data_IF_309492205620
#
_entry.id   IF_309492205620
#
_cell.length_a   1.000
_cell.length_b   1.000
_cell.length_c   1.000
_cell.angle_alpha   90.00
_cell.angle_beta   90.00
_cell.angle_gamma   90.00
#
_symmetry.space_group_name_H-M   'P 1'
#
loop_
_entity.id
_entity.type
_entity.pdbx_description
1 polymer ?
#
# COMPACT_ATOMS: atom_id res chain seq x y z
N UNK A 1 0.98 25.83 -8.02
CA UNK A 1 0.75 24.46 -7.18
C UNK A 1 -0.46 24.96 -6.71
N UNK A 2 -1.98 24.37 -6.73
CA UNK A 2 -2.88 24.70 -6.13
C UNK A 2 -3.37 23.61 -5.56
N UNK A 3 -4.03 23.39 -4.08
CA UNK A 3 -4.31 22.21 -3.40
C UNK A 3 -5.42 21.53 -3.86
N UNK A 4 -6.03 20.43 -3.90
CA UNK A 4 -7.33 19.61 -4.82
C UNK A 4 -7.52 18.42 -3.99
N UNK A 5 -8.34 18.02 -4.09
CA UNK A 5 -9.00 16.92 -3.25
C UNK A 5 -8.77 15.51 -4.29
N UNK A 6 -8.67 14.21 -3.51
CA UNK A 6 -8.35 13.44 -3.76
C UNK A 6 -7.31 12.33 -3.77
N UNK A 7 -6.50 12.83 -2.73
CA UNK A 7 -5.56 11.63 -1.91
C UNK A 7 -4.73 11.02 -3.22
N UNK A 8 -4.25 9.97 -3.01
CA UNK A 8 -3.76 9.18 -3.67
C UNK A 8 -4.15 8.51 -5.16
N UNK A 9 -5.60 8.83 -5.50
CA UNK A 9 -6.43 8.68 -6.47
C UNK A 9 -6.55 9.99 -7.61
N UNK A 10 -5.92 11.41 -6.89
CA UNK A 10 -5.93 12.51 -7.63
C UNK A 10 -5.18 12.69 -8.72
N UNK A 11 -4.36 11.85 -9.04
CA UNK A 11 -3.65 11.70 -10.03
C UNK A 11 -4.27 10.88 -11.28
N UNK A 12 -4.23 11.08 -12.57
CA UNK A 12 -4.98 10.65 -13.22
C UNK A 12 -4.40 8.77 -13.42
N UNK A 13 -5.31 8.12 -13.80
CA UNK A 13 -4.89 6.50 -13.37
C UNK A 13 -4.61 6.05 -12.69
N UNK A 14 -5.02 6.56 -11.68
CA UNK A 14 -4.97 5.64 -10.05
C UNK A 14 -5.94 5.36 -9.65
N UNK A 15 -6.34 4.43 -8.87
CA UNK A 15 -7.19 4.07 -8.00
C UNK A 15 -6.55 3.13 -6.61
N UNK A 16 -7.77 3.33 -5.84
CA UNK A 16 -7.55 2.87 -4.56
C UNK A 16 -8.52 2.03 -3.97
N UNK A 17 -8.42 1.49 -2.81
CA UNK A 17 -9.57 0.91 -2.02
C UNK A 17 -9.02 0.24 -0.62
N UNK A 18 -9.50 0.45 0.17
CA UNK A 18 -9.91 -0.56 1.54
C UNK A 18 -10.29 -1.07 2.27
N UNK A 19 -10.25 -2.45 2.79
CA UNK A 19 -11.23 -3.03 3.36
C UNK A 19 -11.29 -3.66 4.59
N UNK A 20 -11.54 -4.37 5.20
CA UNK A 20 -11.56 -5.07 6.64
C UNK A 20 -11.19 -6.69 5.92
N UNK A 21 -10.23 -7.26 6.04
CA UNK A 21 -9.47 -8.23 6.02
C UNK A 21 -9.52 -9.26 7.23
N UNK A 22 -9.92 -8.49 8.85
CA UNK A 22 -9.98 -9.40 9.76
C UNK A 22 -8.48 -9.38 10.65
N UNK A 23 -8.02 -8.49 10.23
CA UNK A 23 -6.77 -8.23 10.98
C UNK A 23 -6.90 -7.57 12.32
N UNK A 24 -7.34 -6.65 12.07
CA UNK A 24 -8.08 -6.29 13.21
C UNK A 24 -8.94 -7.04 13.94
N UNK A 25 -9.19 -7.04 15.29
CA UNK A 25 -9.93 -7.78 16.01
C UNK A 25 -11.89 -6.40 16.19
N UNK A 26 -11.67 -5.69 15.86
CA UNK A 26 -12.68 -4.64 15.22
C UNK A 26 -13.53 -4.38 14.15
N UNK A 27 -14.05 -4.78 14.06
CA UNK A 27 -14.71 -5.33 12.14
C UNK A 27 -15.32 -4.15 11.62
N UNK A 28 -15.05 -3.26 12.72
CA UNK A 28 -15.68 -1.50 12.29
C UNK A 28 -14.54 -0.65 11.50
N UNK A 29 -13.15 -0.99 11.17
CA UNK A 29 -11.99 -0.33 10.28
C UNK A 29 -11.60 -1.19 9.38
N UNK A 30 -10.99 -0.80 8.26
CA UNK A 30 -10.44 -1.15 7.76
C UNK A 30 -9.25 -1.23 8.02
N UNK A 31 -8.48 -2.57 7.57
CA UNK A 31 -6.71 -2.67 7.93
C UNK A 31 -6.07 -3.35 6.80
N UNK A 32 -6.68 -3.31 5.62
CA UNK A 32 -5.85 -3.66 4.27
C UNK A 32 -5.80 -2.45 3.26
N UNK A 33 -5.37 -1.90 2.80
CA UNK A 33 -5.37 -1.06 1.22
C UNK A 33 -4.29 -1.66 0.16
N UNK A 34 -5.30 -1.16 -0.75
CA UNK A 34 -4.72 -1.36 -2.38
C UNK A 34 -4.69 0.21 -2.75
N UNK A 35 -3.40 0.64 -3.63
CA UNK A 35 -3.31 1.48 -4.31
C UNK A 35 -3.40 0.85 -6.00
N UNK A 36 -3.20 1.12 -6.87
CA UNK A 36 -3.25 0.40 -8.14
C UNK A 36 -3.45 1.54 -9.39
N UNK A 37 -2.39 1.66 -10.08
CA UNK A 37 -1.79 2.27 -11.43
C UNK A 37 -2.40 1.70 -12.59
N UNK A 38 -3.49 1.79 -13.72
CA UNK A 38 -3.79 1.70 -14.65
C UNK A 38 -2.84 1.02 -15.78
N UNK A 39 -1.35 2.09 -15.55
CA UNK A 39 -0.38 1.87 -16.22
C UNK A 39 1.05 1.63 -15.77
N UNK A 40 2.03 0.84 -16.19
CA UNK A 40 3.32 0.68 -15.60
C UNK A 40 4.02 2.53 -15.20
N UNK A 41 4.20 2.66 -13.55
CA UNK A 41 4.73 3.62 -13.40
C UNK A 41 6.46 3.68 -13.05
N UNK A 42 7.01 4.95 -13.56
CA UNK A 42 8.45 4.95 -12.43
C UNK A 42 8.06 4.95 -11.25
N UNK A 43 9.14 4.08 -10.46
CA UNK A 43 8.99 3.97 -9.02
C UNK A 43 10.45 4.53 -8.81
N UNK A 44 10.32 5.00 -7.04
CA UNK A 44 11.22 5.52 -6.43
C UNK A 44 10.96 5.22 -4.62
N UNK A 45 12.16 5.29 -4.13
CA UNK A 45 11.77 4.39 -2.57
C UNK A 45 12.28 4.78 -1.83
N UNK A 46 12.51 5.38 -0.94
CA UNK A 46 13.41 5.38 0.25
C UNK A 46 12.89 4.78 1.53
N UNK A 47 13.69 4.28 2.38
CA UNK A 47 13.33 3.07 3.43
C UNK A 47 14.10 3.62 4.66
N UNK A 48 13.89 2.91 5.85
CA UNK A 48 14.83 3.12 7.16
C UNK A 48 15.89 2.54 7.40
N UNK A 49 16.78 3.26 7.45
CA UNK A 49 18.05 2.58 8.63
C UNK A 49 18.61 2.32 8.96
N UNK A 50 16.91 1.67 9.77
CA UNK A 50 17.33 0.89 11.13
C UNK A 50 17.90 -0.76 10.63
N UNK A 51 18.83 -1.06 11.33
CA UNK A 51 19.37 -1.83 11.31
C UNK A 51 18.37 -3.79 11.39
N UNK A 52 17.45 -3.37 12.17
CA UNK A 52 16.61 -4.08 12.41
C UNK A 52 14.95 -3.64 11.06
N UNK A 53 15.62 -4.27 9.81
CA UNK A 53 14.66 -3.83 9.02
C UNK A 53 13.07 -4.63 8.70
N UNK A 54 12.18 -4.54 8.69
CA UNK A 54 11.07 -5.47 8.44
C UNK A 54 10.95 -6.24 7.03
N UNK A 55 10.42 -7.32 6.98
CA UNK A 55 10.99 -8.58 6.17
C UNK A 55 9.90 -7.70 4.80
N UNK A 56 8.88 -6.98 4.76
CA UNK A 56 8.00 -6.17 4.30
C UNK A 56 8.95 -4.97 3.23
N UNK A 57 10.30 -4.40 4.12
CA UNK A 57 10.83 -3.67 3.14
C UNK A 57 11.88 -4.20 2.67
N UNK A 58 12.66 -5.41 3.32
CA UNK A 58 13.43 -6.11 2.34
C UNK A 58 12.89 -6.72 0.78
N UNK A 59 11.42 -6.98 0.92
CA UNK A 59 10.86 -7.08 -0.22
C UNK A 59 10.88 -5.66 -1.03
N UNK A 60 10.24 -4.85 -0.71
CA UNK A 60 9.71 -3.80 -1.71
C UNK A 60 11.14 -3.11 -1.95
N UNK A 61 12.48 -3.23 -0.82
CA UNK A 61 13.43 -3.02 -1.75
C UNK A 61 14.10 -2.82 -3.21
N UNK A 62 13.72 -4.80 -3.05
CA UNK A 62 14.08 -5.56 -4.43
C UNK A 62 12.94 -4.98 -5.72
N UNK A 63 11.62 -4.79 -5.28
CA UNK A 63 10.85 -4.07 -6.31
C UNK A 63 11.19 -2.81 -6.71
N UNK A 64 11.06 -1.51 -5.98
CA UNK A 64 11.51 -0.37 -6.06
C UNK A 64 13.02 0.14 -6.94
N UNK A 65 14.12 -1.18 -6.59
CA UNK A 65 15.62 -0.95 -7.71
C UNK A 65 15.18 -1.43 -8.61
N UNK A 66 14.02 -1.92 -9.44
CA UNK A 66 13.95 -1.94 -10.99
C UNK A 66 13.38 -0.76 -11.70
N UNK A 67 13.14 0.62 -10.66
CA UNK A 67 12.82 1.44 -11.17
C UNK A 67 11.71 1.33 -11.66
N UNK A 68 10.31 0.43 -11.22
CA UNK A 68 9.30 0.53 -11.86
C UNK A 68 8.33 -0.55 -10.40
N UNK A 69 6.95 0.06 -11.09
CA UNK A 69 5.97 -0.24 -9.82
C UNK A 69 4.74 -0.34 -10.81
N UNK A 70 3.64 -0.87 -9.89
CA UNK A 70 2.39 -0.52 -10.57
C UNK A 70 0.66 -0.67 -9.72
N UNK A 71 1.44 -1.57 -8.77
CA UNK A 71 0.61 -1.48 -7.47
C UNK A 71 0.92 -1.43 -5.82
N UNK A 72 0.84 -1.15 -4.96
CA UNK A 72 0.93 -1.00 -3.40
C UNK A 72 -0.11 -1.77 -2.24
N UNK A 73 0.20 -2.70 -1.83
CA UNK A 73 -0.43 -3.42 -0.63
C UNK A 73 0.26 -2.89 0.61
N UNK A 74 -0.74 -2.64 1.31
CA UNK A 74 -0.71 -2.24 2.59
C UNK A 74 -1.48 -3.01 3.86
N UNK A 75 -1.20 -3.75 5.07
CA UNK A 75 -1.56 -4.04 6.04
C UNK A 75 -1.20 -3.31 7.42
N UNK A 76 -2.45 -3.01 8.16
CA UNK A 76 -2.01 -2.86 9.73
C UNK A 76 -2.03 -4.19 10.46
N UNK A 77 -1.85 -3.96 11.89
CA UNK A 77 -1.77 -4.25 13.12
C UNK A 77 -0.47 -5.17 13.21
N UNK A 78 -0.15 -6.15 12.29
CA UNK A 78 1.26 -6.64 12.49
C UNK A 78 2.26 -6.12 11.28
N UNK A 79 3.64 -5.74 11.21
CA UNK A 79 4.32 -5.30 11.30
C UNK A 79 5.27 -5.76 10.05
N UNK A 80 5.31 -7.24 10.38
CA UNK A 80 5.81 -7.95 9.21
C UNK A 80 7.46 -7.95 9.73
N UNK A 81 8.27 -7.63 10.72
CA UNK A 81 9.03 -7.44 11.13
C UNK A 81 9.88 -8.41 12.11
N UNK A 82 10.90 -8.58 12.01
CA UNK A 82 11.51 -9.91 13.24
C UNK A 82 10.85 -11.20 12.70
N UNK A 83 10.73 -11.24 11.78
CA UNK A 83 9.14 -12.64 11.06
C UNK A 83 10.52 -13.81 10.27
N UNK A 84 11.82 -13.51 9.79
CA UNK A 84 12.24 -14.44 9.31
C UNK A 84 11.82 -14.41 8.09
N UNK A 85 12.63 -15.85 7.27
CA UNK A 85 12.10 -16.01 5.96
C UNK A 85 10.60 -16.25 5.71
N UNK A 86 9.81 -16.76 7.00
CA UNK A 86 8.45 -16.63 6.48
C UNK A 86 7.72 -15.75 6.69
N UNK A 87 8.00 -14.84 7.15
CA UNK A 87 7.59 -13.02 7.06
C UNK A 87 7.92 -12.12 5.44
N UNK A 88 9.31 -13.12 5.09
CA UNK A 88 9.76 -12.47 3.90
C UNK A 88 8.66 -13.31 2.45
N UNK A 89 8.07 -14.85 2.67
CA UNK A 89 7.39 -15.28 1.74
C UNK A 89 6.07 -14.90 2.36
N UNK A 90 5.53 -14.15 3.02
CA UNK A 90 4.40 -13.80 2.63
C UNK A 90 4.05 -12.20 2.66
N UNK A 91 5.09 -11.46 2.73
CA UNK A 91 5.20 -10.23 1.89
C UNK A 91 4.75 -10.51 0.02
N UNK A 92 5.59 -11.86 -0.41
CA UNK A 92 5.68 -12.37 -1.60
C UNK A 92 4.18 -12.77 -2.35
N UNK A 93 3.76 -13.38 -1.04
CA UNK A 93 2.21 -14.11 -1.32
C UNK A 93 1.23 -12.82 -0.93
N UNK A 94 1.14 -12.10 -0.21
CA UNK A 94 0.81 -10.74 -0.83
C UNK A 94 0.81 -9.98 -2.22
N UNK A 95 1.99 -9.93 -2.81
CA UNK A 95 2.03 -9.50 -3.87
C UNK A 95 1.60 -10.26 -4.84
N UNK A 96 2.10 -11.48 -5.00
CA UNK A 96 1.31 -12.66 -5.60
C UNK A 96 -0.24 -12.62 -5.83
N UNK A 97 -0.97 -12.51 -4.53
CA UNK A 97 -2.18 -12.40 -4.60
C UNK A 97 -2.87 -11.23 -5.26
N UNK A 98 -2.25 -9.93 -5.09
CA UNK A 98 -2.55 -8.88 -5.67
C UNK A 98 -2.35 -9.24 -7.33
N UNK A 99 -1.51 -9.74 -7.73
CA UNK A 99 -1.02 -9.88 -9.11
C UNK A 99 -1.99 -10.89 -9.70
N UNK A 100 -2.46 -12.22 -9.39
CA UNK A 100 -3.35 -13.35 -9.54
C UNK A 100 -4.85 -12.33 -9.79
N UNK A 101 -5.40 -11.47 -8.51
CA UNK A 101 -6.66 -10.93 -8.91
C UNK A 101 -6.56 -10.03 -9.74
N UNK A 102 -5.66 -9.24 -10.05
CA UNK A 102 -5.84 -8.13 -11.17
C UNK A 102 -5.87 -8.30 -12.19
N UNK A 103 -5.19 -9.39 -12.66
CA UNK A 103 -4.64 -10.64 -13.66
C UNK A 103 -6.00 -10.68 -14.61
N UNK A 104 -7.27 -11.30 -13.87
CA UNK A 104 -8.59 -11.66 -13.70
C UNK A 104 -9.39 -10.16 -13.96
N UNK A 105 -8.72 -8.94 -14.13
CA UNK A 105 -9.55 -7.72 -14.80
C UNK A 105 -8.84 -7.49 -16.30
N UNK A 106 -8.17 -8.59 -16.41
CA UNK A 106 -7.44 -8.22 -18.14
C UNK A 106 -6.39 -7.78 -17.90
N UNK A 107 -5.79 -7.10 -17.16
CA UNK A 107 -4.64 -6.82 -16.62
C UNK A 107 -3.18 -7.03 -16.11
N UNK A 108 -2.19 -7.68 -16.82
CA UNK A 108 -1.38 -8.62 -16.53
C UNK A 108 0.10 -7.74 -15.69
N UNK A 109 0.31 -7.87 -13.99
CA UNK A 109 1.41 -7.25 -13.80
C UNK A 109 1.49 -8.24 -13.09
N UNK A 110 3.12 -8.78 -12.72
CA UNK A 110 3.98 -9.43 -12.00
C UNK A 110 4.42 -8.94 -10.53
N UNK A 111 4.67 -9.69 -10.00
CA UNK A 111 4.48 -9.71 -8.52
C UNK A 111 5.44 -8.82 -7.83
N UNK A 112 6.94 -8.94 -9.14
CA UNK A 112 7.85 -8.07 -9.07
C UNK A 112 7.75 -6.25 -9.03
N UNK A 113 6.39 -6.02 -9.68
CA UNK A 113 6.00 -4.51 -9.88
C UNK A 113 5.27 -4.49 -8.93
N UNK A 114 4.95 -4.87 -7.37
CA UNK A 114 3.93 -4.62 -6.48
C UNK A 114 4.71 -4.40 -5.54
N UNK A 115 4.37 -3.11 -4.39
CA UNK A 115 4.79 -2.75 -3.53
C UNK A 115 4.15 -3.37 -1.99
N UNK A 116 4.94 -3.69 -1.42
CA UNK A 116 4.34 -4.17 0.13
C UNK A 116 4.56 -3.61 1.03
N UNK A 117 4.18 -3.25 2.08
CA UNK A 117 4.01 -2.38 3.30
C UNK A 117 3.01 -2.80 4.39
N UNK A 118 3.88 -2.90 5.56
CA UNK A 118 3.49 -3.49 6.77
C UNK A 118 3.55 -3.00 7.77
N UNK A 119 2.73 -2.27 8.92
CA UNK A 119 2.47 -1.61 10.26
C UNK A 119 2.29 -2.23 11.18
N UNK A 120 2.71 -2.17 12.70
CA UNK A 120 1.46 -2.96 13.66
C UNK A 120 2.91 -3.48 14.93
N UNK A 121 2.70 -4.35 14.94
CA UNK A 121 3.03 -5.63 16.16
C UNK A 121 4.34 -5.96 15.64
N UNK A 122 5.65 -6.39 15.93
CA UNK A 122 6.69 -6.65 15.96
C UNK A 122 7.16 -8.03 16.30
N UNK A 123 7.35 -8.97 15.56
CA UNK A 123 7.71 -10.65 16.18
C UNK A 123 6.53 -11.21 15.64
N UNK A 124 5.29 -10.92 15.38
CA UNK A 124 4.34 -11.53 14.68
C UNK A 124 3.87 -11.95 13.39
N UNK A 125 3.53 -12.80 12.88
CA UNK A 125 3.36 -13.33 11.29
C UNK A 125 2.29 -12.49 11.30
N UNK A 126 2.17 -11.85 9.97
CA UNK A 126 1.02 -11.32 9.33
C UNK A 126 -0.05 -13.03 9.24
N UNK A 127 -0.95 -13.07 9.86
CA UNK A 127 -2.54 -14.29 8.68
C UNK A 127 -2.47 -13.51 7.79
N UNK A 128 -1.92 -14.00 6.54
CA UNK A 128 -2.05 -13.69 5.67
C UNK A 128 -2.96 -14.68 4.63
N UNK A 129 -3.15 -15.73 4.71
CA UNK A 129 -4.30 -15.98 4.73
C UNK A 129 -5.67 -15.60 4.44
N UNK A 130 -5.82 -14.66 5.90
CA UNK A 130 -7.26 -13.84 5.60
C UNK A 130 -7.41 -12.54 4.93
N UNK A 131 -5.54 -11.55 4.72
CA UNK A 131 -5.81 -10.90 3.31
C UNK A 131 -5.87 -11.71 2.03
N UNK A 132 -4.94 -12.58 1.63
CA UNK A 132 -5.50 -13.84 0.05
C UNK A 132 -6.94 -13.74 0.47
N UNK A 133 -7.09 -14.28 1.35
CA UNK A 133 -8.78 -14.48 0.94
C UNK A 133 -9.93 -13.03 0.66
N UNK A 134 -9.45 -12.29 0.95
CA UNK A 134 -10.12 -10.92 1.11
C UNK A 134 -9.99 -10.19 -0.04
N UNK A 135 -8.71 -10.50 -1.12
CA UNK A 135 -8.21 -9.91 -2.32
C UNK A 135 -8.66 -9.99 -3.29
N UNK A 136 -9.89 -10.60 -3.54
CA UNK A 136 -11.05 -10.19 -4.47
C UNK A 136 -12.00 -9.23 -4.03
N UNK A 137 -12.53 -9.42 -3.16
CA UNK A 137 -12.76 -8.10 -2.39
C UNK A 137 -11.74 -6.60 -2.76
N UNK A 138 -11.26 -7.00 -2.20
CA UNK A 138 -10.13 -5.50 -1.94
C UNK A 138 -9.86 -5.01 -3.54
N UNK A 139 -9.76 -5.97 -4.26
CA UNK A 139 -9.72 -5.73 -6.12
C UNK A 139 -11.00 -5.20 -6.13
N UNK A 140 -11.83 -5.76 -6.39
CA UNK A 140 -13.03 -5.52 -7.09
C UNK A 140 -13.91 -4.10 -6.46
N UNK A 141 -13.13 -3.66 -5.33
CA UNK A 141 -13.66 -2.06 -5.07
C UNK A 141 -12.65 -1.19 -5.31
N UNK A 142 -11.91 -1.40 -6.07
CA UNK A 142 -10.80 -0.16 -6.75
C UNK A 142 -11.55 0.42 -7.51
N UNK A 143 -11.33 2.04 -7.19
CA UNK A 143 -12.08 3.20 -7.33
C UNK A 143 -11.43 4.44 -7.38
N UNK A 144 -11.61 5.64 -7.83
CA UNK A 144 -11.26 7.23 -8.29
C UNK A 144 -11.20 7.74 -7.02
N UNK A 145 -12.37 7.58 -5.80
CA UNK A 145 -13.30 7.65 -4.84
C UNK A 145 -12.20 6.89 -3.27
N UNK A 146 -11.73 5.96 -3.78
CA UNK A 146 -11.68 4.70 -2.84
C UNK A 146 -10.03 5.02 -1.97
N UNK A 147 -9.87 6.57 -2.12
CA UNK A 147 -8.38 6.88 -1.84
C UNK A 147 -9.27 7.05 -0.11
N UNK A 148 -10.45 7.57 0.41
CA UNK A 148 -11.16 7.28 1.96
C UNK A 148 -10.96 6.03 2.55
N UNK A 149 -11.20 5.00 1.93
CA UNK A 149 -11.02 3.86 2.51
C UNK A 149 -9.92 3.31 2.47
N UNK A 150 -8.54 3.30 1.47
CA UNK A 150 -7.26 2.98 1.63
C UNK A 150 -6.78 4.25 2.85
N UNK A 151 -6.53 5.28 3.15
CA UNK A 151 -5.94 6.06 4.20
C UNK A 151 -7.01 5.29 5.10
N UNK A 152 -7.89 5.15 5.38
CA UNK A 152 -8.46 4.65 7.01
C UNK A 152 -7.55 3.25 6.98
N UNK A 153 -7.45 2.58 5.95
CA UNK A 153 -6.84 1.13 6.50
C UNK A 153 -5.52 1.13 6.58
N UNK A 154 -4.84 2.53 6.43
CA UNK A 154 -3.29 2.35 6.58
C UNK A 154 -3.21 2.36 8.29
N UNK A 155 -4.54 3.22 9.00
CA UNK A 155 -3.91 3.50 10.40
C UNK A 155 -4.03 2.83 11.14
N UNK A 156 -3.11 2.86 12.34
CA UNK A 156 -3.18 2.31 13.67
C UNK A 156 -3.64 3.22 14.57
N UNK A 157 -2.73 3.80 15.52
CA UNK A 157 -2.97 4.52 16.62
C UNK A 157 -3.16 6.31 15.90
N UNK A 158 -3.69 5.91 14.93
CA UNK A 158 -3.58 7.50 14.23
C UNK A 158 -5.06 7.71 15.06
N UNK A 159 -5.30 9.10 15.45
CA UNK A 159 -6.27 9.72 15.59
C UNK A 159 -7.07 10.83 14.46
N UNK A 160 -5.79 10.97 13.41
CA UNK A 160 -6.81 11.98 12.08
C UNK A 160 -6.07 11.12 10.67
N UNK A 161 -6.63 11.51 9.88
CA UNK A 161 -6.30 10.95 8.74
C UNK A 161 -5.60 11.88 7.62
N UNK A 162 -4.38 11.44 7.35
CA UNK A 162 -3.81 12.32 6.75
C UNK A 162 -3.42 11.96 4.92
N UNK A 163 -3.93 12.74 3.96
CA UNK A 163 -3.53 13.10 2.93
C UNK A 163 -3.30 14.50 2.19
N UNK A 164 -3.12 14.19 1.23
CA UNK A 164 -2.74 15.64 0.71
C UNK A 164 -2.87 15.46 -0.92
N UNK A 165 -3.42 16.41 -2.00
CA UNK A 165 -3.09 16.62 -3.07
C UNK A 165 -3.18 17.67 -3.73
N UNK A 166 -2.33 17.77 -4.81
CA UNK A 166 -1.94 19.09 -5.00
C UNK A 166 -2.04 19.32 -6.60
N UNK A 167 -2.05 20.26 -7.54
CA UNK A 167 -1.97 20.53 -9.15
C UNK A 167 -1.36 21.30 -9.70
N UNK A 168 -0.52 21.19 -10.71
CA UNK A 168 0.41 22.42 -11.27
C UNK A 168 0.97 22.09 -12.13
N UNK A 169 1.62 23.06 -12.97
CA UNK A 169 1.87 22.88 -14.41
C UNK A 169 3.57 22.53 -14.48
N UNK A 170 3.26 21.75 -15.33
CA UNK A 170 4.92 20.90 -16.02
C UNK A 170 4.95 21.10 -17.55
N UNK A 171 5.96 21.60 -17.87
CA UNK A 171 5.79 22.03 -19.48
C UNK A 171 4.56 22.34 -20.24
N UNK A 172 4.01 22.86 -19.86
CA UNK A 172 2.48 23.34 -20.16
C UNK A 172 1.26 22.35 -20.44
N UNK A 173 1.55 21.36 -19.38
CA UNK A 173 0.77 19.72 -18.98
C UNK A 173 0.31 20.35 -17.35
N UNK A 174 -0.84 20.24 -17.16
CA UNK A 174 -1.37 19.95 -15.50
C UNK A 174 -1.02 18.76 -15.40
N UNK A 175 -0.41 18.59 -14.12
CA UNK A 175 0.03 17.24 -13.66
C UNK A 175 -0.51 17.16 -12.04
N UNK A 176 -1.04 16.52 -11.51
CA UNK A 176 -1.43 16.46 -9.96
C UNK A 176 -0.68 15.44 -9.66
N UNK A 177 -0.15 15.64 -8.07
CA UNK A 177 0.24 14.85 -6.84
C UNK A 177 -0.61 14.47 -5.94
N UNK A 178 -0.22 12.67 -5.47
CA UNK A 178 -1.42 12.83 -4.61
C UNK A 178 -0.50 11.51 -3.54
N UNK A 179 -1.30 12.24 -1.85
CA UNK A 179 -0.20 10.95 -1.22
C UNK A 179 -1.10 10.68 -0.10
N UNK A 180 -0.81 9.58 0.93
CA UNK A 180 -1.56 8.96 2.18
C UNK A 180 -0.58 8.84 2.67
N UNK A 181 -0.63 9.34 4.18
CA UNK A 181 0.52 9.09 5.16
C UNK A 181 -0.13 8.19 6.61
N UNK A 182 0.71 7.86 6.98
CA UNK A 182 -0.03 7.46 8.50
C UNK A 182 1.36 7.37 9.75
N UNK A 183 1.11 7.12 10.62
CA UNK A 183 2.19 7.09 12.18
C UNK A 183 1.67 8.19 13.43
N UNK A 184 1.59 7.89 14.09
CA UNK A 184 1.68 8.76 15.28
C UNK A 184 2.38 8.36 16.64
N UNK A 185 3.12 7.00 16.92
CA UNK A 185 3.98 6.58 18.17
C UNK A 185 5.17 5.93 16.87
N UNK A 186 6.44 5.71 17.57
CA UNK A 186 7.51 4.79 16.76
C UNK A 186 8.13 5.98 16.01
N UNK A 187 7.59 7.74 15.86
CA UNK A 187 8.03 8.33 14.91
C UNK A 187 9.76 9.25 15.09
N UNK A 188 10.45 8.61 14.33
CA UNK A 188 12.02 9.64 14.45
C UNK A 188 12.70 8.56 12.99
N UNK A 189 11.95 9.73 12.23
CA UNK A 189 12.78 9.26 10.22
C UNK A 189 14.19 10.00 10.36
N UNK A 190 14.70 8.58 9.67
CA UNK A 190 16.23 8.37 8.88
C UNK A 190 16.20 7.86 8.03
#
# INVERSE_FOLDING_TARGET
MKFIDGGVTAPIGFTANGIHSGLKESRKTNDTALIFSDTMCTAAGIFTQNRSQAECVKYTRKVVATGKAQAAVCNVCYANACTGEVGYQNAVRMATSVSQEIAKTGVSIPKENIIVCSTGIIGQHVPVEKIEASMPTLVKGLSKEGHKEARTAIMTTDTHFKECAVETEVGGKTVRIGCMCKGSGMIHIN
#
